data_IF_379950271189
#
_entry.id   IF_379950271189
#
_cell.length_a   1.000
_cell.length_b   1.000
_cell.length_c   1.000
_cell.angle_alpha   90.00
_cell.angle_beta   90.00
_cell.angle_gamma   90.00
#
_symmetry.space_group_name_H-M   'P 1'
#
loop_
_entity.id
_entity.type
_entity.pdbx_description
1 polymer ?
#
# COMPACT_ATOMS: atom_id res chain seq x y z
N UNK A 1 20.66 8.81 -24.74
CA UNK A 1 20.35 9.14 -23.93
C UNK A 1 19.16 8.13 -23.32
N UNK A 2 19.82 7.51 -21.88
CA UNK A 2 18.34 7.21 -21.08
C UNK A 2 16.86 8.08 -21.19
N UNK A 3 15.72 7.71 -21.71
CA UNK A 3 14.98 8.26 -21.55
C UNK A 3 14.02 7.74 -20.00
N UNK A 4 13.67 8.48 -19.06
CA UNK A 4 13.79 8.89 -17.73
C UNK A 4 11.96 9.08 -17.94
N UNK A 5 11.45 8.60 -18.68
CA UNK A 5 10.06 8.43 -18.53
C UNK A 5 9.62 7.24 -17.39
N UNK A 6 8.96 8.02 -16.51
CA UNK A 6 7.93 7.16 -15.51
C UNK A 6 7.22 5.65 -15.74
N UNK A 7 7.08 4.55 -14.89
CA UNK A 7 6.90 3.41 -15.65
C UNK A 7 4.93 3.78 -15.71
N UNK A 8 4.73 2.95 -16.66
CA UNK A 8 3.02 3.47 -17.63
C UNK A 8 2.38 1.94 -16.99
N UNK A 9 0.77 2.11 -17.06
CA UNK A 9 0.16 0.74 -16.65
C UNK A 9 0.79 -0.37 -17.57
N UNK A 10 0.50 -0.13 -18.87
CA UNK A 10 1.49 -1.41 -19.77
C UNK A 10 2.63 -2.12 -19.27
N UNK A 11 3.94 -0.94 -18.67
CA UNK A 11 5.12 -1.22 -17.73
C UNK A 11 4.84 -2.52 -16.55
N UNK A 12 3.19 -2.00 -15.80
CA UNK A 12 3.17 -2.60 -15.14
C UNK A 12 2.81 -4.27 -15.34
N UNK A 13 1.42 -3.81 -16.06
CA UNK A 13 0.54 -4.88 -16.44
C UNK A 13 2.25 -6.21 -16.64
N UNK A 14 2.78 -5.96 -17.74
CA UNK A 14 4.11 -6.81 -18.02
C UNK A 14 5.16 -7.01 -17.13
N UNK A 15 5.36 -6.20 -15.93
CA UNK A 15 5.87 -6.96 -14.90
C UNK A 15 5.40 -7.84 -13.90
N UNK A 16 3.82 -7.43 -13.92
CA UNK A 16 2.98 -8.29 -13.10
C UNK A 16 3.13 -9.85 -14.16
N UNK A 17 2.76 -9.71 -15.58
CA UNK A 17 3.02 -11.16 -16.33
C UNK A 17 4.30 -12.09 -16.22
N UNK A 18 5.74 -11.09 -16.39
CA UNK A 18 6.32 -11.64 -16.22
C UNK A 18 6.79 -12.25 -14.66
N UNK A 19 6.48 -11.90 -13.03
CA UNK A 19 6.09 -12.29 -12.06
C UNK A 19 5.08 -13.59 -11.94
N UNK A 20 4.16 -14.03 -12.67
CA UNK A 20 3.31 -14.95 -13.19
C UNK A 20 3.98 -16.15 -13.97
N UNK A 21 5.06 -15.82 -14.53
CA UNK A 21 5.73 -16.31 -15.32
C UNK A 21 7.09 -17.09 -14.82
N UNK A 22 7.46 -16.15 -13.25
CA UNK A 22 8.33 -16.19 -12.90
C UNK A 22 10.27 -15.81 -13.53
N UNK A 23 10.00 -14.91 -14.28
CA UNK A 23 10.98 -14.43 -14.74
C UNK A 23 11.60 -13.60 -13.83
N UNK A 24 13.01 -13.37 -13.54
CA UNK A 24 14.30 -12.82 -12.89
C UNK A 24 13.69 -10.92 -13.26
N UNK A 25 14.08 -10.60 -12.65
CA UNK A 25 14.14 -8.92 -12.37
C UNK A 25 14.89 -8.15 -13.78
N UNK A 26 15.83 -8.72 -14.04
CA UNK A 26 16.59 -8.70 -15.41
C UNK A 26 16.14 -8.88 -16.17
N UNK A 27 15.78 -10.37 -17.02
CA UNK A 27 14.31 -10.07 -17.87
C UNK A 27 13.32 -9.58 -18.07
N UNK A 28 12.40 -9.26 -17.00
CA UNK A 28 11.53 -8.33 -16.99
C UNK A 28 11.90 -7.31 -17.30
N UNK A 29 12.99 -7.12 -17.06
CA UNK A 29 13.57 -5.24 -16.94
C UNK A 29 14.00 -4.97 -18.86
N UNK A 30 14.74 -5.88 -18.86
CA UNK A 30 15.15 -6.29 -20.56
C UNK A 30 14.13 -6.26 -21.60
N UNK A 31 12.55 -6.93 -20.77
CA UNK A 31 11.02 -6.67 -21.81
C UNK A 31 10.78 -5.33 -21.41
N UNK A 32 10.81 -4.75 -21.07
CA UNK A 32 10.25 -3.24 -20.77
C UNK A 32 11.59 -2.19 -21.56
N UNK A 33 12.19 -2.93 -21.21
CA UNK A 33 13.54 -1.54 -21.69
C UNK A 33 14.01 -0.99 -20.00
N UNK A 34 14.37 -1.16 -18.97
CA UNK A 34 14.34 -0.76 -18.18
C UNK A 34 15.65 -1.57 -17.26
N UNK A 35 16.64 -0.56 -16.08
CA UNK A 35 17.01 -1.97 -15.00
C UNK A 35 16.57 -2.87 -14.17
N UNK A 36 16.98 -4.22 -14.11
CA UNK A 36 16.52 -4.63 -13.13
C UNK A 36 16.01 -4.44 -11.72
N UNK A 37 16.97 -3.75 -11.66
CA UNK A 37 16.83 -2.94 -9.88
C UNK A 37 15.74 -1.82 -9.86
N UNK A 38 15.53 -1.28 -10.97
CA UNK A 38 13.96 -0.94 -10.95
C UNK A 38 13.01 -1.56 -10.98
N UNK A 39 12.88 -2.46 -11.69
CA UNK A 39 11.51 -3.53 -11.34
C UNK A 39 11.64 -4.12 -10.02
N UNK A 40 12.86 -4.16 -9.12
CA UNK A 40 13.14 -4.47 -7.89
C UNK A 40 12.82 -3.52 -7.22
N UNK A 41 12.93 -2.66 -7.25
CA UNK A 41 12.19 -1.69 -6.17
C UNK A 41 10.71 -0.89 -6.37
N UNK A 42 10.65 -0.54 -8.13
CA UNK A 42 8.50 -0.96 -8.10
C UNK A 42 8.14 -2.58 -7.38
N UNK A 43 8.60 -3.34 -7.15
CA UNK A 43 7.35 -4.40 -6.79
C UNK A 43 7.37 -4.06 -5.04
N UNK A 44 8.65 -3.71 -5.25
CA UNK A 44 9.11 -3.38 -3.94
C UNK A 44 8.08 -2.66 -2.96
N UNK A 45 8.49 -1.39 -3.64
CA UNK A 45 6.97 -0.21 -3.26
C UNK A 45 5.34 -0.43 -3.59
N UNK A 46 5.62 -1.24 -4.61
CA UNK A 46 3.61 -1.62 -4.40
C UNK A 46 3.15 -3.24 -4.26
N UNK A 47 4.11 -3.61 -3.02
CA UNK A 47 3.42 -5.06 -2.56
C UNK A 47 2.15 -5.04 -1.73
N UNK A 48 1.04 -5.89 -2.17
CA UNK A 48 0.00 -5.57 -1.71
C UNK A 48 0.46 -7.56 -0.46
N UNK A 49 -0.14 -6.47 0.72
CA UNK A 49 -0.16 -7.51 1.44
C UNK A 49 -0.99 -8.33 1.98
N UNK A 50 -1.55 -9.77 1.62
CA UNK A 50 -2.98 -10.53 2.06
C UNK A 50 -2.91 -11.58 3.02
N UNK A 51 -3.54 -10.95 3.99
CA UNK A 51 -3.92 -12.25 5.51
C UNK A 51 -5.28 -13.07 5.13
N UNK A 52 -5.31 -13.81 3.70
CA UNK A 52 -6.56 -14.74 3.88
C UNK A 52 -5.60 -16.16 3.27
N UNK A 53 -6.67 -16.71 4.45
CA UNK A 53 -6.78 -18.42 4.34
C UNK A 53 -6.77 -18.74 2.93
N UNK A 54 -7.54 -20.12 3.19
CA UNK A 54 -7.95 -20.54 1.98
C UNK A 54 -9.65 -21.32 2.40
N UNK A 55 -10.44 -21.89 1.31
CA UNK A 55 -11.70 -22.13 1.35
C UNK A 55 -12.24 -23.12 2.66
N UNK A 56 -11.08 -23.54 3.36
CA UNK A 56 -11.24 -24.98 3.86
C UNK A 56 -10.22 -24.56 5.34
N UNK A 57 -9.53 -24.04 5.08
CA UNK A 57 -7.96 -23.47 6.01
C UNK A 57 -8.02 -21.75 6.50
N UNK A 58 -8.42 -20.77 7.00
CA UNK A 58 -8.30 -19.85 7.51
C UNK A 58 -6.57 -19.47 7.72
N UNK A 59 -6.15 -17.94 7.41
CA UNK A 59 -5.27 -17.55 7.66
C UNK A 59 -4.97 -17.69 9.07
N UNK A 60 -3.73 -18.25 9.17
CA UNK A 60 -2.93 -18.33 10.55
C UNK A 60 -1.41 -18.84 10.27
N UNK A 61 -0.56 -17.68 10.72
CA UNK A 61 1.08 -18.12 10.05
C UNK A 61 1.49 -18.26 11.38
N UNK A 62 1.10 -19.29 12.40
CA UNK A 62 1.34 -19.58 13.50
C UNK A 62 2.33 -21.15 12.84
N UNK A 63 3.44 -20.77 13.75
CA UNK A 63 4.88 -22.09 13.08
C UNK A 63 3.78 -23.58 13.80
N UNK A 64 3.75 -23.36 14.81
CA UNK A 64 2.63 -24.67 15.03
C UNK A 64 1.39 -25.11 14.94
N UNK A 65 1.00 -24.49 13.83
CA UNK A 65 -0.92 -24.20 13.52
C UNK A 65 -1.08 -25.83 13.08
N UNK A 66 0.55 -26.78 12.44
CA UNK A 66 -0.15 -27.95 12.51
C UNK A 66 -0.39 -28.98 13.36
N UNK A 67 0.27 -28.33 14.74
CA UNK A 67 0.56 -29.56 15.68
C UNK A 67 0.56 -28.15 16.85
N UNK A 68 -0.81 -27.80 17.35
CA UNK A 68 -1.13 -26.89 18.38
C UNK A 68 -1.35 -27.66 19.21
N UNK A 69 -0.51 -27.43 20.55
CA UNK A 69 -0.84 -28.23 21.97
C UNK A 69 -1.33 -27.60 22.83
N UNK A 70 -2.28 -26.20 22.24
CA UNK A 70 -3.27 -25.57 22.73
C UNK A 70 -4.65 -25.36 22.19
N UNK A 71 -4.70 -26.79 21.55
CA UNK A 71 -6.35 -27.12 21.11
C UNK A 71 -7.41 -27.05 22.34
N UNK A 72 -8.53 -25.73 21.94
CA UNK A 72 -9.50 -25.62 23.39
C UNK A 72 -9.28 -24.63 24.34
N UNK A 73 -7.88 -24.57 24.41
CA UNK A 73 -7.36 -23.94 25.88
C UNK A 73 -7.51 -22.09 25.89
N UNK A 74 -7.16 -21.77 24.43
CA UNK A 74 -6.76 -20.60 24.20
C UNK A 74 -8.32 -19.08 24.73
N UNK A 75 -9.32 -19.57 24.65
CA UNK A 75 -10.19 -18.72 24.21
C UNK A 75 -11.11 -19.29 25.39
N UNK A 76 -10.36 -19.62 26.69
CA UNK A 76 -11.26 -19.67 28.34
C UNK A 76 -12.37 -20.92 28.38
N UNK A 77 -12.93 -20.40 28.73
CA UNK A 77 -14.28 -21.45 29.10
C UNK A 77 -15.42 -21.18 27.67
N UNK A 78 -15.41 -20.10 26.97
CA UNK A 78 -16.17 -20.17 25.71
C UNK A 78 -15.50 -19.85 24.40
N UNK A 79 -15.44 -20.58 23.31
CA UNK A 79 -15.06 -20.36 21.65
C UNK A 79 -15.56 -19.06 21.50
N UNK A 80 -14.48 -18.06 21.02
CA UNK A 80 -15.03 -16.66 20.94
C UNK A 80 -15.89 -16.75 19.34
N UNK A 81 -15.85 -17.57 19.01
CA UNK A 81 -17.20 -18.29 17.58
C UNK A 81 -18.04 -18.79 17.93
N UNK A 82 -18.48 -19.17 19.20
CA UNK A 82 -19.65 -19.40 20.14
C UNK A 82 -19.51 -21.52 19.92
N UNK A 83 -18.51 -21.95 19.50
CA UNK A 83 -18.14 -23.23 19.86
C UNK A 83 -18.14 -23.82 21.32
N UNK A 84 -18.63 -24.65 21.57
CA UNK A 84 -18.28 -25.17 22.88
C UNK A 84 -16.80 -26.08 22.72
N UNK A 85 -16.23 -25.47 24.30
CA UNK A 85 -14.61 -26.18 24.33
C UNK A 85 -14.45 -27.71 24.00
N UNK A 86 -15.88 -28.25 24.03
CA UNK A 86 -15.58 -29.59 23.42
C UNK A 86 -16.12 -30.41 22.40
N UNK A 87 -15.92 -28.92 21.48
CA UNK A 87 -15.96 -29.35 20.01
C UNK A 87 -14.21 -28.34 19.52
N UNK A 88 -13.32 -28.86 20.66
CA UNK A 88 -12.00 -28.45 20.12
C UNK A 88 -11.23 -28.98 18.37
N UNK A 89 -12.28 -29.70 17.92
CA UNK A 89 -11.69 -30.07 16.72
C UNK A 89 -12.08 -29.02 15.26
N UNK A 90 -12.28 -27.96 16.13
CA UNK A 90 -12.45 -26.88 15.05
C UNK A 90 -11.52 -25.98 15.04
N UNK A 91 -10.93 -25.74 16.34
CA UNK A 91 -9.84 -24.98 16.23
C UNK A 91 -8.63 -24.53 15.04
N UNK A 92 -8.98 -25.19 14.39
CA UNK A 92 -8.01 -24.92 13.31
C UNK A 92 -8.97 -24.30 12.11
N UNK A 93 -9.88 -23.85 12.10
CA UNK A 93 -10.92 -23.39 11.67
C UNK A 93 -10.95 -21.89 12.28
N UNK A 94 -10.13 -21.60 13.22
CA UNK A 94 -10.33 -20.81 14.04
C UNK A 94 -9.26 -19.26 13.50
N UNK A 95 -9.58 -18.00 13.10
CA UNK A 95 -8.87 -17.00 12.55
C UNK A 95 -7.94 -16.39 13.81
N UNK A 96 -8.36 -16.59 14.94
CA UNK A 96 -8.25 -15.67 15.96
C UNK A 96 -7.20 -16.24 17.15
N UNK A 97 -7.03 -17.90 17.12
CA UNK A 97 -6.19 -18.34 17.71
C UNK A 97 -4.98 -17.57 18.37
N UNK A 98 -4.39 -17.42 16.74
CA UNK A 98 -2.42 -16.80 17.31
C UNK A 98 -2.48 -15.13 17.40
N UNK A 99 -3.59 -14.32 17.65
CA UNK A 99 -3.62 -13.30 18.66
C UNK A 99 -3.91 -13.32 20.16
N UNK A 100 -4.42 -14.39 20.63
CA UNK A 100 -4.40 -14.79 22.20
C UNK A 100 -3.13 -15.65 22.50
N UNK A 101 -2.41 -16.46 21.84
CA UNK A 101 -1.44 -17.66 21.99
C UNK A 101 -0.42 -16.61 22.41
N UNK A 102 0.38 -17.38 23.79
CA UNK A 102 0.98 -16.39 23.99
C UNK A 102 2.26 -17.42 23.61
N UNK A 103 2.37 -18.46 23.07
CA UNK A 103 3.44 -18.68 22.48
C UNK A 103 3.41 -19.29 21.25
N UNK A 104 2.58 -17.73 20.11
CA UNK A 104 2.46 -17.38 19.21
C UNK A 104 3.94 -17.03 18.77
N UNK A 105 4.35 -17.92 17.60
CA UNK A 105 5.68 -17.59 16.26
C UNK A 105 4.92 -17.55 15.03
N UNK A 106 5.00 -16.41 14.74
CA UNK A 106 5.01 -16.04 13.05
C UNK A 106 5.96 -17.15 12.57
N UNK A 107 5.43 -17.77 11.59
CA UNK A 107 6.00 -18.53 10.33
C UNK A 107 5.78 -17.93 9.15
N UNK A 108 7.00 -17.20 8.08
CA UNK A 108 7.43 -16.39 7.10
C UNK A 108 7.60 -17.47 5.78
N UNK A 109 6.46 -17.05 4.58
CA UNK A 109 7.54 -18.12 3.89
C UNK A 109 8.87 -17.58 3.23
N UNK A 110 9.71 -18.61 2.82
CA UNK A 110 11.13 -18.49 2.80
C UNK A 110 10.98 -18.00 1.34
N UNK A 111 10.17 -18.16 0.62
CA UNK A 111 10.25 -17.84 -0.78
C UNK A 111 9.97 -15.50 -0.79
N UNK A 112 9.44 -15.49 -0.01
CA UNK A 112 9.41 -13.95 0.27
C UNK A 112 10.36 -13.11 1.01
N UNK A 113 11.73 -14.01 1.16
CA UNK A 113 12.88 -13.33 1.72
C UNK A 113 13.74 -13.30 0.53
N UNK A 114 13.46 -14.11 -0.48
CA UNK A 114 14.47 -13.87 -1.73
C UNK A 114 13.64 -12.64 -2.63
N UNK A 115 14.31 -12.50 -3.65
CA UNK A 115 13.71 -12.16 -5.35
C UNK A 115 12.73 -13.47 -5.91
N UNK A 116 11.49 -13.08 -6.69
CA UNK A 116 10.90 -11.93 -6.43
C UNK A 116 10.22 -11.30 -5.34
N UNK A 117 10.00 -11.90 -4.16
CA UNK A 117 9.27 -11.10 -3.02
C UNK A 117 8.49 -11.35 -3.04
N UNK A 118 7.57 -11.98 -3.95
CA UNK A 118 5.82 -12.03 -4.44
C UNK A 118 5.64 -13.77 -4.77
N UNK A 119 4.52 -13.79 -4.13
CA UNK A 119 3.79 -15.32 -4.43
C UNK A 119 2.88 -15.04 -6.00
N UNK A 120 3.09 -14.46 -6.97
CA UNK A 120 3.01 -14.48 -8.09
C UNK A 120 2.68 -15.70 -8.85
N UNK A 121 4.08 -16.18 -9.03
CA UNK A 121 4.74 -17.23 -9.42
C UNK A 121 3.99 -18.45 -8.31
N UNK A 122 3.81 -18.37 -7.62
CA UNK A 122 3.57 -19.52 -6.42
C UNK A 122 2.79 -20.65 -6.58
N UNK A 123 2.96 -21.76 -6.90
CA UNK A 123 1.98 -22.77 -7.64
C UNK A 123 0.66 -23.00 -6.28
N UNK A 124 1.37 -23.19 -5.35
CA UNK A 124 0.53 -23.54 -3.84
C UNK A 124 -0.50 -22.31 -3.22
N UNK A 125 0.02 -20.66 -4.21
CA UNK A 125 -0.53 -19.64 -3.86
C UNK A 125 -1.81 -19.78 -3.02
N UNK A 126 -2.94 -20.96 -3.67
CA UNK A 126 -4.23 -20.93 -3.30
C UNK A 126 -4.46 -21.82 -1.85
N UNK A 127 -3.07 -22.72 -1.87
CA UNK A 127 -3.41 -23.95 -0.77
C UNK A 127 -2.85 -22.97 0.94
N UNK A 128 -2.02 -21.91 0.43
CA UNK A 128 -1.20 -21.26 1.59
C UNK A 128 -2.08 -20.62 2.63
N UNK A 129 -1.61 -20.88 3.91
CA UNK A 129 -2.40 -20.14 5.54
C UNK A 129 -1.41 -18.68 5.59
N UNK A 130 -0.65 -18.67 4.67
CA UNK A 130 0.37 -17.68 5.38
C UNK A 130 0.14 -16.15 4.48
N UNK A 131 0.74 -15.31 5.96
CA UNK A 131 1.03 -14.00 4.76
C UNK A 131 1.21 -14.10 3.58
N UNK A 132 0.93 -13.75 2.50
CA UNK A 132 1.29 -13.44 0.92
C UNK A 132 1.29 -12.16 0.70
N UNK A 133 2.59 -12.22 -0.09
CA UNK A 133 3.13 -10.43 -0.94
C UNK A 133 2.56 -10.71 -2.31
N UNK A 134 1.92 -10.05 -3.01
CA UNK A 134 1.28 -10.10 -4.84
C UNK A 134 1.98 -8.70 -4.88
N UNK A 135 2.31 -8.28 -6.26
CA UNK A 135 2.27 -7.39 -7.27
C UNK A 135 1.35 -7.52 -8.47
N UNK A 136 -0.04 -5.81 -8.26
CA UNK A 136 -0.82 -6.19 -9.10
C UNK A 136 -0.43 -5.02 -9.65
N UNK A 137 -0.07 -5.00 -11.24
CA UNK A 137 -0.20 -3.49 -11.52
C UNK A 137 -0.74 -3.01 -12.14
N UNK A 138 -2.23 -2.80 -12.01
CA UNK A 138 -3.49 -1.90 -11.79
C UNK A 138 -3.23 -1.22 -10.41
N UNK A 139 -3.16 -1.94 -9.16
CA UNK A 139 -3.16 -1.57 -8.50
C UNK A 139 -1.65 -0.72 -7.92
N UNK A 140 -0.76 -0.74 -8.51
CA UNK A 140 0.29 -0.30 -8.61
C UNK A 140 0.26 1.09 -9.25
N UNK A 141 -0.43 1.26 -10.33
CA UNK A 141 -0.80 2.18 -11.15
C UNK A 141 -1.45 3.41 -10.18
N UNK A 142 -2.94 2.58 -9.65
CA UNK A 142 -3.27 3.21 -8.98
C UNK A 142 -3.07 3.83 -7.61
N UNK A 143 -2.42 3.37 -6.99
CA UNK A 143 -1.33 4.14 -5.93
C UNK A 143 -0.81 5.06 -6.09
N UNK A 144 0.09 4.52 -7.51
CA UNK A 144 0.68 5.95 -8.34
C UNK A 144 0.53 7.08 -8.33
N UNK A 145 -0.54 6.86 -8.98
CA UNK A 145 -1.40 8.08 -9.50
C UNK A 145 -2.48 8.98 -8.50
N UNK A 146 -2.70 8.21 -7.37
CA UNK A 146 -3.37 8.72 -6.27
C UNK A 146 -1.96 9.45 -4.79
N UNK A 147 -0.72 8.89 -5.34
CA UNK A 147 0.50 10.00 -4.24
C UNK A 147 0.73 11.00 -5.13
N UNK A 148 0.59 11.03 -6.45
CA UNK A 148 0.64 12.28 -7.17
C UNK A 148 -0.24 13.06 -7.48
N UNK A 149 -1.50 12.35 -7.15
CA UNK A 149 -2.41 13.59 -7.18
C UNK A 149 -2.60 14.65 -5.59
N UNK A 150 -2.39 13.54 -4.91
CA UNK A 150 -2.08 14.20 -3.36
C UNK A 150 -0.73 14.93 -2.86
N UNK A 151 0.60 14.75 -3.32
CA UNK A 151 1.29 15.29 -3.82
C UNK A 151 1.45 16.84 -4.48
N UNK A 152 -0.10 16.66 -5.03
CA UNK A 152 0.10 18.26 -6.31
C UNK A 152 -1.66 18.67 -5.77
N UNK A 153 -2.20 17.65 -4.43
CA UNK A 153 -2.62 18.50 -3.92
C UNK A 153 -2.63 19.30 -2.35
N UNK A 154 -2.87 20.61 -2.19
CA UNK A 154 -2.25 21.62 -0.99
C UNK A 154 -1.44 22.30 -1.54
N UNK A 155 -1.00 23.13 -1.13
CA UNK A 155 -0.55 24.81 -1.03
C UNK A 155 0.81 23.66 0.04
N UNK A 156 1.98 24.10 -0.62
CA UNK A 156 3.32 24.06 0.61
C UNK A 156 3.56 25.10 0.99
N UNK A 157 2.59 25.63 1.93
CA UNK A 157 3.01 27.10 3.03
C UNK A 157 2.78 26.04 4.59
N UNK A 158 3.91 26.50 5.22
CA UNK A 158 3.73 26.82 6.66
C UNK A 158 2.53 27.32 7.31
N UNK A 159 1.50 27.19 8.25
CA UNK A 159 0.64 27.78 8.81
C UNK A 159 1.09 29.52 9.28
N UNK A 160 2.02 29.55 9.62
CA UNK A 160 2.64 31.26 9.47
C UNK A 160 2.06 31.63 8.29
N UNK A 161 3.00 31.29 6.85
CA UNK A 161 2.48 31.64 5.67
C UNK A 161 1.57 31.82 5.08
N UNK A 162 -0.02 31.16 5.70
CA UNK A 162 -0.77 31.03 5.00
C UNK A 162 -1.73 31.91 5.61
N UNK A 163 -1.26 32.26 7.13
CA UNK A 163 -1.75 33.47 7.77
C UNK A 163 -1.36 34.52 7.28
N UNK A 164 -0.33 34.85 6.98
CA UNK A 164 0.14 36.08 6.09
C UNK A 164 -0.44 36.16 4.84
N UNK A 165 -0.42 35.34 4.22
CA UNK A 165 -0.90 35.65 2.88
C UNK A 165 -2.55 35.91 3.39
N UNK A 166 -3.23 34.85 3.97
CA UNK A 166 -4.62 35.17 4.14
C UNK A 166 -4.78 37.07 5.30
N UNK A 167 -4.12 37.42 5.63
CA UNK A 167 -4.06 38.77 6.69
C UNK A 167 -4.21 39.65 4.94
N UNK A 168 -3.10 39.52 3.61
CA UNK A 168 -2.98 40.23 2.95
C UNK A 168 -4.42 40.54 1.91
N UNK A 169 -4.86 39.00 1.25
CA UNK A 169 -5.99 38.40 0.58
C UNK A 169 -6.83 38.99 1.01
N UNK A 170 -7.52 38.60 2.26
CA UNK A 170 -9.11 38.19 2.56
C UNK A 170 -9.88 40.06 2.86
N UNK A 171 -9.07 40.70 3.26
CA UNK A 171 -9.44 42.33 3.14
C UNK A 171 -9.76 42.78 1.93
N UNK A 172 -8.69 42.52 1.06
CA UNK A 172 -9.23 42.79 -0.58
C UNK A 172 -10.00 42.00 -1.25
N UNK A 173 -10.40 41.17 -1.06
CA UNK A 173 -11.13 40.49 -1.57
C UNK A 173 -12.58 41.08 -1.25
N UNK A 174 -12.62 41.19 0.25
CA UNK A 174 -14.16 41.57 0.69
C UNK A 174 -14.32 42.92 0.08
N UNK A 175 -13.40 44.01 -0.32
CA UNK A 175 -13.43 45.03 -1.29
C UNK A 175 -13.82 45.03 -2.56
N UNK A 176 -13.82 43.45 -3.19
CA UNK A 176 -14.09 43.43 -4.26
C UNK A 176 -13.31 43.38 -5.45
N UNK A 177 -12.03 43.12 -4.92
CA UNK A 177 -10.85 43.24 -5.88
C UNK A 177 -10.99 41.21 -6.28
N UNK A 178 -10.21 41.73 -7.56
CA UNK A 178 -10.08 40.47 -8.03
C UNK A 178 -9.07 39.62 -7.95
N UNK A 179 -8.63 38.31 -7.42
CA UNK A 179 -7.41 37.94 -7.23
C UNK A 179 -6.25 38.48 -8.05
N UNK A 180 -6.66 38.28 -9.46
CA UNK A 180 -5.29 39.33 -10.38
C UNK A 180 -4.75 40.21 -10.01
N UNK A 181 -5.69 41.28 -10.08
CA UNK A 181 -4.79 42.34 -9.31
C UNK A 181 -4.73 42.59 -8.04
N UNK A 182 -5.32 41.30 -6.95
CA UNK A 182 -4.18 41.44 -5.59
C UNK A 182 -3.23 40.89 -5.92
N UNK A 183 -2.68 39.94 -6.90
CA UNK A 183 -1.93 39.53 -7.20
C UNK A 183 -0.73 40.09 -7.58
N UNK A 184 -0.84 41.18 -8.56
CA UNK A 184 -0.20 41.86 -9.43
C UNK A 184 0.48 43.09 -8.68
N UNK A 185 -0.92 43.68 -7.77
CA UNK A 185 -0.14 44.89 -6.48
C UNK A 185 0.74 44.32 -5.35
N UNK A 186 0.42 43.19 -4.70
CA UNK A 186 0.84 42.61 -3.76
C UNK A 186 2.46 41.25 -4.02
N UNK A 187 2.85 41.16 -4.88
CA UNK A 187 3.64 40.28 -5.47
C UNK A 187 5.06 39.73 -4.71
N UNK A 188 5.24 41.19 -4.32
CA UNK A 188 6.52 40.69 -3.02
C UNK A 188 6.00 40.17 -2.02
N UNK A 189 4.83 40.77 -1.49
CA UNK A 189 4.23 40.69 -0.28
C UNK A 189 3.37 39.24 -0.21
N UNK A 190 3.19 38.53 -0.80
CA UNK A 190 2.39 37.25 -1.39
C UNK A 190 3.44 36.11 -1.63
N UNK A 191 4.31 36.43 -2.26
CA UNK A 191 5.68 35.47 -2.87
C UNK A 191 4.41 34.35 -3.60
N UNK A 192 3.66 34.70 -3.85
CA UNK A 192 2.87 32.96 -4.66
C UNK A 192 2.47 33.55 -5.94
N UNK A 193 1.95 32.32 -7.11
CA UNK A 193 1.31 32.63 -7.74
C UNK A 193 -0.16 32.65 -7.95
N UNK A 194 -0.41 33.24 -8.56
CA UNK A 194 -2.37 33.47 -8.63
C UNK A 194 -3.22 31.93 -8.57
N UNK A 195 -2.64 30.89 -9.33
CA UNK A 195 -3.15 29.55 -9.04
C UNK A 195 -3.01 28.54 -7.91
N UNK A 196 -1.93 29.18 -7.15
CA UNK A 196 -2.03 28.91 -5.79
C UNK A 196 -3.30 29.23 -4.81
N UNK A 197 -2.64 30.86 -4.99
CA UNK A 197 -4.14 31.16 -4.42
C UNK A 197 -5.60 30.65 -4.55
N UNK A 198 -5.61 30.37 -5.85
CA UNK A 198 -7.04 29.99 -6.21
C UNK A 198 -7.39 28.73 -5.88
N UNK A 199 -6.11 27.90 -5.54
CA UNK A 199 -6.08 26.62 -4.89
C UNK A 199 -6.38 26.94 -3.09
N UNK A 200 -5.62 27.80 -2.52
CA UNK A 200 -5.80 28.04 -1.58
C UNK A 200 -7.38 28.46 -0.82
N UNK A 201 -7.99 29.28 -1.94
CA UNK A 201 -9.54 29.43 -1.72
C UNK A 201 -11.02 28.42 -1.92
N UNK A 202 -10.73 27.58 -2.54
CA UNK A 202 -11.22 26.53 -3.38
C UNK A 202 -11.18 25.46 -2.40
N UNK A 203 -9.89 25.60 -0.87
CA UNK A 203 -9.90 24.30 -0.17
C UNK A 203 -10.65 24.61 1.21
#
# INVERSE_FOLDING_TARGET
MANYKHMNLDDRIEIQKGLKEGKSFAEIGAAIGRDGSTISKEIRSHLIIKETGTRSRPYNPCVNRKNCLHEGDLCGEMCIKGFSWRESKYCFLCENCFKHCKDFKEETCRLLSKPPYTCNACKEIRSCTLKKQVYDGKEAQKEYETVRSESRQGINLTAEELRRVDNIIAPLIRQGQSIHHICANNADDIMLDERTIYNYIDA
#
